data_IF_642220203755
#
_entry.id   IF_642220203755
#
_cell.length_a   1.000
_cell.length_b   1.000
_cell.length_c   1.000
_cell.angle_alpha   90.00
_cell.angle_beta   90.00
_cell.angle_gamma   90.00
#
_symmetry.space_group_name_H-M   'P 1'
#
loop_
_entity.id
_entity.type
_entity.pdbx_description
1 polymer ?
#
# COMPACT_ATOMS: atom_id res chain seq x y z
N UNK A 1 24.74 11.80 -19.90
CA UNK A 1 23.14 12.37 -20.39
C UNK A 1 22.14 11.62 -21.04
N UNK A 2 21.40 11.01 -20.14
CA UNK A 2 20.68 10.45 -20.19
C UNK A 2 19.41 10.82 -21.28
N UNK A 3 19.36 10.20 -22.20
CA UNK A 3 18.53 10.65 -23.29
C UNK A 3 17.12 9.77 -22.98
N UNK A 4 16.06 10.57 -22.38
CA UNK A 4 14.96 9.84 -22.39
C UNK A 4 13.78 10.92 -23.09
N UNK A 5 13.43 9.97 -24.18
CA UNK A 5 12.99 11.12 -25.08
C UNK A 5 11.43 11.63 -24.69
N UNK A 6 11.04 13.31 -24.92
CA UNK A 6 10.47 13.87 -24.32
C UNK A 6 9.05 13.83 -24.83
N UNK A 7 7.75 12.90 -24.21
CA UNK A 7 6.83 12.97 -24.21
C UNK A 7 6.39 11.79 -23.82
N UNK A 8 6.84 10.92 -22.76
CA UNK A 8 6.08 9.56 -22.29
C UNK A 8 4.57 10.63 -21.42
N UNK A 9 3.51 10.61 -21.60
CA UNK A 9 2.37 11.17 -21.31
C UNK A 9 2.40 11.17 -19.49
N UNK A 10 2.39 12.76 -19.70
CA UNK A 10 2.34 13.51 -18.17
C UNK A 10 1.62 13.29 -17.30
N UNK A 11 0.32 12.48 -18.07
CA UNK A 11 -0.97 12.21 -17.37
C UNK A 11 -1.06 10.51 -17.05
N UNK A 12 -0.23 9.50 -17.54
CA UNK A 12 -0.07 8.55 -17.07
C UNK A 12 0.77 8.09 -15.69
N UNK A 13 0.04 6.88 -14.85
CA UNK A 13 0.50 6.88 -13.38
C UNK A 13 1.55 6.04 -13.85
N UNK A 14 2.99 5.74 -13.33
CA UNK A 14 4.17 5.01 -12.70
C UNK A 14 3.59 3.70 -11.65
N UNK A 15 4.26 2.60 -11.60
CA UNK A 15 3.84 2.25 -10.16
C UNK A 15 5.01 1.50 -9.64
N UNK A 16 5.37 1.82 -8.54
CA UNK A 16 6.24 1.36 -7.49
C UNK A 16 5.48 0.56 -6.84
N UNK A 17 6.21 -1.18 -7.12
CA UNK A 17 5.71 -2.50 -6.56
C UNK A 17 6.43 -2.51 -5.00
N UNK A 18 5.37 -3.17 -4.03
CA UNK A 18 5.60 -4.11 -3.00
C UNK A 18 5.56 -5.37 -3.12
N UNK A 19 6.06 -6.16 -2.90
CA UNK A 19 5.36 -7.75 -3.04
C UNK A 19 6.16 -8.03 -1.78
N UNK A 20 4.92 -9.12 -1.32
CA UNK A 20 5.12 -9.83 -0.28
C UNK A 20 5.20 -9.28 1.33
N UNK A 21 5.41 -8.39 1.58
CA UNK A 21 5.86 -8.03 2.74
C UNK A 21 5.03 -8.37 3.64
N UNK A 22 5.52 -8.76 4.87
CA UNK A 22 4.91 -9.84 5.51
C UNK A 22 5.17 -8.97 6.98
N UNK A 23 4.13 -9.17 7.98
CA UNK A 23 4.14 -9.22 9.15
C UNK A 23 2.98 -9.66 10.18
N UNK A 24 3.57 -9.80 11.12
CA UNK A 24 2.19 -10.55 12.80
C UNK A 24 1.54 -9.75 13.18
N UNK A 25 0.08 -9.91 13.31
CA UNK A 25 -0.87 -8.97 13.72
C UNK A 25 -1.99 -9.71 14.24
N UNK A 26 -2.55 -9.33 15.61
CA UNK A 26 -3.33 -10.08 16.06
C UNK A 26 -5.06 -9.64 15.43
N UNK A 27 -5.57 -10.35 14.41
CA UNK A 27 -6.14 -10.13 13.18
C UNK A 27 -7.33 -11.12 13.53
N UNK A 28 -8.72 -11.05 12.87
CA UNK A 28 -9.93 -12.35 12.98
C UNK A 28 -11.29 -11.81 14.28
N UNK A 29 -12.00 -12.60 13.91
CA UNK A 29 -12.99 -12.71 14.42
C UNK A 29 -13.22 -14.42 15.88
N UNK A 30 -12.36 -15.00 15.71
CA UNK A 30 -12.30 -15.97 16.62
C UNK A 30 -11.67 -15.89 18.02
N UNK A 31 -11.74 -16.07 19.32
CA UNK A 31 -11.20 -15.94 20.17
C UNK A 31 -10.05 -16.60 20.32
N UNK A 32 -9.88 -17.76 19.49
CA UNK A 32 -8.26 -18.26 19.58
C UNK A 32 -7.19 -17.40 18.14
N UNK A 33 -8.16 -16.44 17.16
CA UNK A 33 -7.02 -15.51 16.73
C UNK A 33 -6.98 -14.25 17.41
N UNK A 34 -8.10 -14.26 18.44
CA UNK A 34 -7.44 -12.98 19.44
C UNK A 34 -6.40 -12.88 20.70
N UNK A 35 -6.23 -14.20 20.25
CA UNK A 35 -5.23 -14.40 21.66
C UNK A 35 -3.56 -14.79 21.04
N UNK A 36 -3.85 -14.89 19.87
CA UNK A 36 -2.09 -15.06 19.01
C UNK A 36 -1.89 -14.21 18.11
N UNK A 37 -0.61 -13.76 17.39
CA UNK A 37 -0.57 -12.99 16.24
C UNK A 37 -0.49 -14.03 15.43
N UNK A 38 -0.88 -13.72 13.99
CA UNK A 38 -0.87 -14.72 13.10
C UNK A 38 0.09 -13.70 11.83
N UNK A 39 0.24 -14.78 10.75
CA UNK A 39 1.53 -13.35 9.35
C UNK A 39 -0.07 -13.01 8.64
N UNK A 40 0.00 -11.55 8.43
CA UNK A 40 -0.79 -11.61 7.76
C UNK A 40 0.27 -10.88 6.33
N UNK A 41 0.46 -10.96 4.98
CA UNK A 41 1.02 -10.44 4.02
C UNK A 41 0.16 -9.51 3.10
N UNK A 42 1.26 -8.70 2.39
CA UNK A 42 0.53 -7.25 1.60
C UNK A 42 1.40 -7.63 0.64
N UNK A 43 0.28 -6.67 -0.54
CA UNK A 43 1.28 -6.54 -1.85
C UNK A 43 0.83 -5.18 -1.92
N UNK A 44 1.56 -4.12 -2.60
CA UNK A 44 1.17 -2.81 -2.73
C UNK A 44 1.72 -2.08 -4.25
N UNK A 45 1.32 -1.29 -4.52
CA UNK A 45 1.09 -0.48 -6.13
C UNK A 45 0.43 0.58 -5.58
N UNK A 46 1.58 1.40 -5.88
CA UNK A 46 1.84 2.64 -5.29
C UNK A 46 1.69 3.60 -6.86
N UNK A 47 0.28 4.06 -7.07
CA UNK A 47 0.43 4.97 -8.59
C UNK A 47 0.83 6.09 -8.29
N UNK A 48 2.20 7.02 -8.94
CA UNK A 48 2.53 7.94 -8.96
C UNK A 48 2.47 8.47 -9.96
N UNK A 49 2.68 9.91 -9.96
CA UNK A 49 3.54 10.80 -11.30
C UNK A 49 4.51 10.17 -11.91
N UNK A 50 4.42 10.47 -13.66
CA UNK A 50 5.71 9.45 -14.25
C UNK A 50 7.48 9.62 -13.13
N UNK A 51 7.97 8.84 -13.37
CA UNK A 51 9.15 8.78 -12.57
C UNK A 51 10.39 8.98 -13.13
N UNK A 52 10.11 9.57 -14.59
CA UNK A 52 10.89 10.28 -15.78
C UNK A 52 11.72 11.23 -15.14
N UNK A 53 11.21 12.40 -14.04
CA UNK A 53 11.54 13.12 -13.55
C UNK A 53 12.28 13.06 -12.19
N UNK A 54 12.18 11.91 -11.65
CA UNK A 54 12.66 11.43 -10.80
C UNK A 54 14.20 10.65 -11.42
N UNK A 55 14.22 9.96 -11.93
CA UNK A 55 14.68 9.11 -12.78
C UNK A 55 15.97 10.60 -13.48
N UNK A 56 15.69 11.54 -13.75
CA UNK A 56 16.52 12.17 -14.06
C UNK A 56 17.33 12.61 -13.32
N UNK A 57 16.71 13.56 -12.04
CA UNK A 57 17.31 13.65 -10.85
C UNK A 57 18.44 12.95 -9.85
N UNK A 58 18.31 11.33 -10.41
CA UNK A 58 18.65 10.65 -9.24
C UNK A 58 18.61 10.74 -7.84
N UNK A 59 17.49 11.36 -7.04
CA UNK A 59 16.88 12.18 -6.30
C UNK A 59 15.77 11.53 -5.58
N UNK A 60 16.39 10.52 -4.38
CA UNK A 60 15.52 9.77 -3.26
C UNK A 60 14.01 10.19 -3.18
N UNK A 61 14.61 11.86 -2.66
CA UNK A 61 13.37 13.06 -2.69
C UNK A 61 12.22 13.31 -3.57
N UNK A 62 12.55 12.92 -4.91
CA UNK A 62 11.78 12.94 -6.03
C UNK A 62 11.12 12.03 -6.02
N UNK A 63 10.99 10.80 -5.43
CA UNK A 63 10.09 9.39 -5.62
C UNK A 63 9.38 9.56 -3.88
N UNK A 64 8.69 8.58 -3.79
CA UNK A 64 8.12 8.04 -2.98
C UNK A 64 8.94 6.82 -2.00
N UNK A 65 9.39 7.27 -0.64
CA UNK A 65 10.16 6.15 -0.51
C UNK A 65 9.28 4.86 0.30
N UNK A 66 9.84 4.24 -0.19
CA UNK A 66 9.04 2.40 -0.36
C UNK A 66 9.52 2.09 1.06
N UNK A 67 10.79 2.43 1.87
CA UNK A 67 10.68 2.05 3.06
C UNK A 67 9.94 2.48 4.16
N UNK A 68 9.77 3.72 4.30
CA UNK A 68 8.77 4.60 4.70
C UNK A 68 7.13 3.94 4.79
N UNK A 69 6.75 3.23 3.42
CA UNK A 69 5.64 3.06 3.03
C UNK A 69 5.43 1.75 3.69
N UNK A 70 6.52 0.86 3.73
CA UNK A 70 6.34 -0.85 4.09
C UNK A 70 6.58 -0.25 5.77
N UNK A 71 7.31 0.32 6.83
CA UNK A 71 7.37 0.97 7.86
C UNK A 71 5.56 1.19 8.27
N UNK A 72 5.33 2.40 7.44
CA UNK A 72 3.87 2.50 7.94
C UNK A 72 2.64 1.60 7.74
N UNK A 73 2.98 1.11 6.73
CA UNK A 73 1.26 -0.32 6.33
C UNK A 73 2.12 -1.37 7.72
N UNK A 74 3.09 -1.58 7.85
CA UNK A 74 3.36 -2.40 9.21
C UNK A 74 2.49 -1.43 10.70
N UNK A 75 3.25 -0.68 10.92
CA UNK A 75 2.93 0.60 11.76
C UNK A 75 1.34 0.18 12.15
N UNK A 76 0.35 0.11 11.05
CA UNK A 76 -0.68 0.12 11.49
C UNK A 76 -1.24 -0.89 11.61
N UNK A 77 -1.11 -1.89 10.83
CA UNK A 77 -1.08 -3.25 11.59
C UNK A 77 -0.55 -3.88 12.85
N UNK A 78 0.50 -3.74 13.31
CA UNK A 78 0.55 -3.52 14.41
C UNK A 78 -0.21 -2.76 16.03
N UNK A 79 -0.44 -1.77 15.73
CA UNK A 79 -1.52 -0.91 16.53
C UNK A 79 -2.61 -0.99 16.74
N UNK A 80 -3.60 -1.89 15.33
CA UNK A 80 -5.17 -2.01 15.10
C UNK A 80 -4.93 -3.66 16.22
N UNK A 81 -5.73 -3.85 16.34
CA UNK A 81 -6.59 -5.05 16.47
C UNK A 81 -7.45 -5.60 15.59
N UNK A 82 -7.20 -5.72 14.53
CA UNK A 82 -8.59 -5.95 13.29
C UNK A 82 -9.24 -7.44 13.24
N UNK A 83 -10.49 -7.25 13.03
CA UNK A 83 -10.95 -7.94 13.41
C UNK A 83 -11.55 -8.85 11.71
N UNK A 84 -11.32 -7.71 10.89
CA UNK A 84 -11.09 -8.47 9.33
C UNK A 84 -10.25 -7.83 8.34
N UNK A 85 -9.89 -8.58 7.56
CA UNK A 85 -8.67 -7.83 6.40
C UNK A 85 -9.11 -6.60 5.78
N UNK A 86 -10.68 -6.73 5.83
CA UNK A 86 -10.99 -5.29 4.94
C UNK A 86 -11.08 -3.72 5.85
N UNK A 87 -11.06 -4.21 6.66
CA UNK A 87 -10.19 -2.83 7.81
C UNK A 87 -9.13 -2.86 7.99
N UNK A 88 -8.64 -3.93 8.07
CA UNK A 88 -6.91 -3.57 8.18
C UNK A 88 -6.71 -3.13 6.61
N UNK A 89 -7.01 -3.43 5.31
CA UNK A 89 -6.50 -2.72 4.17
C UNK A 89 -6.83 -1.60 3.98
N UNK A 90 -7.94 -1.53 4.42
CA UNK A 90 -8.12 0.48 4.47
C UNK A 90 -7.88 1.04 5.09
N UNK A 91 -7.54 0.32 6.72
CA UNK A 91 -6.51 1.54 7.39
C UNK A 91 -5.17 1.61 6.75
N UNK A 92 -4.59 0.89 6.45
CA UNK A 92 -3.33 0.46 5.35
C UNK A 92 -3.65 2.31 4.59
N UNK A 93 -4.36 1.52 3.33
CA UNK A 93 -4.84 2.64 2.06
C UNK A 93 -5.18 4.37 2.97
N UNK A 94 -5.37 4.07 4.04
CA UNK A 94 -6.38 5.32 4.43
C UNK A 94 -4.72 6.38 5.03
N UNK A 95 -4.18 5.58 5.68
CA UNK A 95 -2.88 5.98 6.40
C UNK A 95 -1.51 6.48 5.29
N UNK A 96 -1.68 5.44 3.67
CA UNK A 96 -1.05 5.31 3.07
C UNK A 96 -1.25 7.03 2.12
N UNK A 97 -2.65 7.19 2.06
CA UNK A 97 -2.84 8.95 1.68
C UNK A 97 -2.47 9.74 2.08
N UNK A 98 -2.53 9.95 3.79
CA UNK A 98 -2.49 10.82 4.52
C UNK A 98 -0.89 10.87 4.60
N UNK A 99 -0.09 10.23 4.39
CA UNK A 99 1.36 10.35 4.66
C UNK A 99 2.07 10.44 3.17
N UNK A 100 1.79 10.43 2.47
CA UNK A 100 2.59 10.17 0.74
C UNK A 100 2.08 10.73 -0.18
N UNK A 101 1.89 11.40 -1.11
CA UNK A 101 1.66 12.03 -2.08
C UNK A 101 1.53 11.07 -3.60
N UNK A 102 0.71 10.19 -3.20
CA UNK A 102 0.16 8.89 -3.83
C UNK A 102 -0.96 9.45 -5.03
N UNK A 103 -0.90 9.27 -5.96
CA UNK A 103 -2.37 9.46 -7.37
C UNK A 103 -3.12 8.12 -7.09
N UNK A 104 -2.72 6.75 -6.86
CA UNK A 104 -3.44 5.60 -6.72
C UNK A 104 -3.03 4.98 -5.60
N UNK A 105 -3.55 3.91 -5.11
CA UNK A 105 -2.98 2.34 -4.11
C UNK A 105 -4.07 1.42 -4.84
N UNK A 106 -3.22 0.16 -5.22
CA UNK A 106 -3.59 -1.37 -5.05
C UNK A 106 -2.97 -1.46 -4.53
N UNK A 107 -3.96 -2.67 -3.08
CA UNK A 107 -2.91 -3.51 -2.36
C UNK A 107 -3.96 -4.78 -2.03
N UNK A 108 -3.30 -6.11 -2.44
CA UNK A 108 -3.77 -7.20 -1.80
C UNK A 108 -3.32 -7.26 -0.52
N UNK A 109 -4.01 -7.59 0.29
CA UNK A 109 -3.75 -8.37 1.99
C UNK A 109 -3.80 -9.72 2.08
N UNK A 110 -3.55 -10.38 2.46
CA UNK A 110 -3.41 -12.16 2.54
C UNK A 110 -3.48 -12.92 3.74
N UNK A 111 -4.44 -13.22 4.66
CA UNK A 111 -3.72 -14.41 5.55
C UNK A 111 -3.42 -15.48 5.01
N UNK A 112 -2.40 -16.49 5.08
CA UNK A 112 -1.85 -17.34 4.57
C UNK A 112 -2.78 -18.63 5.19
N UNK A 113 -2.46 -18.81 6.58
CA UNK A 113 -2.85 -19.54 7.90
C UNK A 113 -4.75 -19.20 7.63
N UNK A 114 -5.17 -18.71 6.70
CA UNK A 114 -6.70 -18.68 7.34
C UNK A 114 -7.18 -20.18 7.08
N UNK A 115 -6.83 -20.70 6.01
CA UNK A 115 -7.74 -22.00 5.78
C UNK A 115 -6.42 -23.26 5.00
N UNK A 116 -6.69 -24.63 5.81
CA UNK A 116 -5.43 -25.34 5.49
C UNK A 116 -5.19 -25.78 3.89
N UNK A 117 -6.26 -25.70 3.04
CA UNK A 117 -6.22 -26.22 1.87
C UNK A 117 -5.66 -24.79 0.63
N UNK A 118 -5.45 -23.85 1.15
CA UNK A 118 -5.19 -22.64 0.92
C UNK A 118 -3.70 -22.04 1.35
N UNK A 119 -3.14 -21.30 0.02
CA UNK A 119 -2.20 -20.18 0.28
C UNK A 119 -2.15 -19.33 0.87
N UNK A 120 -3.81 -18.97 1.01
CA UNK A 120 -4.26 -17.91 1.82
C UNK A 120 -5.44 -17.07 1.06
N UNK A 121 -6.00 -16.47 2.01
CA UNK A 121 -7.39 -15.94 1.60
C UNK A 121 -7.17 -14.24 2.27
N UNK A 122 -7.97 -13.82 1.51
CA UNK A 122 -8.04 -12.45 1.99
C UNK A 122 -8.72 -11.43 0.72
N UNK A 123 -8.41 -9.94 0.89
CA UNK A 123 -9.32 -9.33 -0.74
C UNK A 123 -8.03 -8.55 -1.12
N UNK A 124 -8.59 -7.77 -2.23
CA UNK A 124 -7.76 -7.11 -3.38
C UNK A 124 -8.71 -5.71 -3.42
N UNK A 125 -8.03 -4.41 -3.33
CA UNK A 125 -9.17 -3.75 -4.12
C UNK A 125 -7.99 -2.43 -4.72
N UNK A 126 -8.21 -1.29 -5.22
CA UNK A 126 -7.87 -0.19 -5.54
C UNK A 126 -8.22 0.91 -5.46
N UNK A 127 -7.94 2.11 -4.97
CA UNK A 127 -8.40 3.08 -4.36
C UNK A 127 -7.56 4.15 -5.55
N UNK A 128 -8.05 5.33 -5.91
CA UNK A 128 -7.16 6.75 -6.37
C UNK A 128 -7.78 7.52 -5.08
N UNK A 129 -6.68 8.28 -4.71
CA UNK A 129 -6.77 9.55 -4.17
C UNK A 129 -8.00 10.47 -4.22
N UNK A 130 -8.63 11.07 -3.34
CA UNK A 130 -9.80 11.65 -3.85
C UNK A 130 -9.00 13.08 -4.26
N UNK A 131 -9.98 13.58 -5.41
CA UNK A 131 -9.87 14.60 -5.78
C UNK A 131 -9.91 16.00 -5.03
N UNK A 132 -8.96 16.56 -4.89
CA UNK A 132 -8.61 17.32 -4.23
C UNK A 132 -9.79 18.15 -4.74
N UNK A 133 -10.31 18.38 -3.33
CA UNK A 133 -11.78 19.29 -3.51
C UNK A 133 -11.49 20.80 -3.58
N UNK A 134 -11.73 21.04 -4.90
CA UNK A 134 -11.53 22.56 -5.12
C UNK A 134 -13.16 23.10 -4.88
N UNK A 135 -12.95 23.16 -3.73
CA UNK A 135 -14.02 24.11 -3.24
C UNK A 135 -13.42 25.64 -3.26
N UNK A 136 -13.87 26.40 -4.26
CA UNK A 136 -14.02 27.85 -4.74
C UNK A 136 -14.49 28.39 -3.53
N UNK A 137 -13.50 29.40 -2.81
CA UNK A 137 -14.03 30.52 -2.24
C UNK A 137 -14.36 31.56 -3.01
#
# INVERSE_FOLDING_TARGET
MTKFPMGWDAAALDWITIDQLEFDCIIGIYPHERAQVQPVQINLRLGVTPVSEAARADDIAATVDYQRVCEASMAVAQTGQFQLVETLALSIVAALFEQFPLAAIQIKVSKPLALPYTQGVGIELMRRAPAAHTDEI
#
